data_IF_605001291177
#
_entry.id   IF_605001291177
#
_cell.length_a   1.000
_cell.length_b   1.000
_cell.length_c   1.000
_cell.angle_alpha   90.00
_cell.angle_beta   90.00
_cell.angle_gamma   90.00
#
_symmetry.space_group_name_H-M   'P 1'
#
loop_
_entity.id
_entity.type
_entity.pdbx_description
1 polymer ?
#
# COMPACT_ATOMS: atom_id res chain seq x y z
N UNK A 1 -48.01 -28.13 25.86
CA UNK A 1 -47.59 -27.12 26.39
C UNK A 1 -46.66 -26.95 26.21
N UNK A 2 -45.58 -27.72 25.77
CA UNK A 2 -44.27 -28.08 25.06
C UNK A 2 -44.11 -27.74 23.77
N UNK A 3 -44.59 -28.01 22.86
CA UNK A 3 -44.58 -27.44 21.58
C UNK A 3 -44.60 -25.63 21.42
N UNK A 4 -45.27 -24.94 22.51
CA UNK A 4 -45.54 -23.28 22.51
C UNK A 4 -44.09 -23.42 23.22
N UNK A 5 -43.32 -23.77 23.94
CA UNK A 5 -42.59 -23.40 24.37
C UNK A 5 -41.16 -23.95 23.72
N UNK A 6 -41.13 -24.99 22.82
CA UNK A 6 -40.33 -24.99 21.89
C UNK A 6 -40.05 -24.12 21.08
N UNK A 7 -41.02 -23.82 20.52
CA UNK A 7 -41.17 -22.74 19.19
C UNK A 7 -40.90 -21.43 19.84
N UNK A 8 -41.30 -20.85 20.94
CA UNK A 8 -40.70 -19.55 21.54
C UNK A 8 -39.32 -19.78 21.61
N UNK A 9 -38.54 -20.72 22.08
CA UNK A 9 -37.64 -20.87 22.03
C UNK A 9 -36.21 -20.73 21.22
N UNK A 10 -36.75 -21.50 20.07
CA UNK A 10 -36.22 -21.58 19.11
C UNK A 10 -36.42 -20.11 17.93
N UNK A 11 -37.33 -19.55 18.68
CA UNK A 11 -37.63 -17.97 18.15
C UNK A 11 -36.42 -17.20 18.37
N UNK A 12 -36.59 -17.45 19.97
CA UNK A 12 -35.68 -16.58 20.40
C UNK A 12 -33.94 -16.60 20.19
N UNK A 13 -33.58 -18.07 20.46
CA UNK A 13 -32.35 -18.28 19.40
C UNK A 13 -31.92 -17.84 17.90
N UNK A 14 -33.07 -18.15 17.23
CA UNK A 14 -32.92 -17.31 15.84
C UNK A 14 -32.31 -15.82 15.88
N UNK A 15 -33.75 -15.16 16.59
CA UNK A 15 -33.44 -13.64 16.84
C UNK A 15 -31.58 -13.31 17.15
N UNK A 16 -31.60 -13.86 18.25
CA UNK A 16 -30.56 -13.60 19.05
C UNK A 16 -29.34 -13.89 17.94
N UNK A 17 -29.35 -15.14 16.89
CA UNK A 17 -28.24 -15.59 16.26
C UNK A 17 -28.34 -14.47 14.76
N UNK A 18 -29.35 -13.78 14.66
CA UNK A 18 -29.47 -12.71 13.86
C UNK A 18 -28.74 -11.48 13.50
N UNK A 19 -29.21 -11.28 14.91
CA UNK A 19 -28.18 -10.16 15.44
C UNK A 19 -26.40 -10.36 15.88
N UNK A 20 -26.33 -11.61 16.02
CA UNK A 20 -24.50 -11.51 16.09
C UNK A 20 -24.10 -11.83 14.83
N UNK A 21 -24.72 -12.28 13.87
CA UNK A 21 -23.65 -12.39 12.26
C UNK A 21 -24.47 -11.24 11.47
N UNK A 22 -25.03 -10.41 11.42
CA UNK A 22 -25.31 -9.19 10.92
C UNK A 22 -24.26 -8.59 10.88
N UNK A 23 -24.20 -8.40 9.41
CA UNK A 23 -22.92 -7.25 8.83
C UNK A 23 -23.13 -6.32 9.58
N UNK A 24 -21.58 -5.94 9.90
CA UNK A 24 -21.88 -4.41 10.78
C UNK A 24 -21.06 -3.47 9.68
N UNK A 25 -21.75 -2.11 9.02
CA UNK A 25 -20.72 -1.66 8.25
C UNK A 25 -19.61 -1.00 8.63
N UNK A 26 -18.52 -1.47 7.59
CA UNK A 26 -16.82 -1.16 8.04
C UNK A 26 -16.61 0.21 7.49
N UNK A 27 -15.78 0.67 8.39
CA UNK A 27 -15.20 2.09 8.10
C UNK A 27 -14.08 1.38 7.23
N UNK A 28 -13.33 2.00 6.15
CA UNK A 28 -11.93 1.07 5.67
C UNK A 28 -11.43 2.31 5.65
N UNK A 29 -10.24 1.95 6.43
CA UNK A 29 -9.07 3.27 6.73
C UNK A 29 -8.01 2.53 5.51
N UNK A 30 -7.11 3.82 4.56
CA UNK A 30 -6.28 3.40 4.01
C UNK A 30 -5.19 3.58 4.82
N UNK A 31 -4.91 1.98 5.91
CA UNK A 31 -3.91 2.02 6.33
C UNK A 31 -1.88 2.19 5.95
N UNK A 32 -1.95 1.53 4.81
CA UNK A 32 -0.84 1.85 4.13
C UNK A 32 -0.20 2.86 3.53
N UNK A 33 -1.32 3.52 2.83
CA UNK A 33 -1.39 5.30 2.26
C UNK A 33 -0.87 5.91 3.62
N UNK A 34 -1.10 5.35 4.70
CA UNK A 34 -0.81 6.44 6.05
C UNK A 34 0.55 5.83 6.48
N UNK A 35 0.78 5.15 6.20
CA UNK A 35 2.08 4.52 6.52
C UNK A 35 3.54 5.27 6.12
N UNK A 36 3.11 4.64 4.69
CA UNK A 36 4.07 5.34 3.58
C UNK A 36 4.00 6.34 3.51
N UNK A 37 3.12 7.16 3.13
CA UNK A 37 2.95 8.51 2.87
C UNK A 37 2.47 8.53 1.48
N UNK A 38 2.53 7.24 0.41
CA UNK A 38 2.31 7.27 -0.74
C UNK A 38 0.38 7.42 -1.40
N UNK A 39 0.40 8.04 -2.51
CA UNK A 39 -1.20 7.46 -2.61
C UNK A 39 -1.39 6.57 -3.62
N UNK A 40 -2.77 5.89 -3.34
CA UNK A 40 -3.17 4.73 -3.57
C UNK A 40 -2.82 4.54 -5.14
N UNK A 41 -2.77 5.63 -6.00
CA UNK A 41 -2.12 5.23 -7.38
C UNK A 41 -1.06 4.19 -7.58
N UNK A 42 0.12 4.74 -6.50
CA UNK A 42 0.96 4.26 -6.40
C UNK A 42 1.14 2.75 -6.65
N UNK A 43 0.69 2.67 -5.87
CA UNK A 43 0.79 1.00 -5.83
C UNK A 43 -0.36 0.48 -6.38
N UNK A 44 -1.75 0.70 -7.15
CA UNK A 44 -2.56 0.43 -7.63
C UNK A 44 -3.15 0.62 -8.70
N UNK A 45 -3.45 -0.22 -10.40
CA UNK A 45 -4.08 0.90 -11.16
C UNK A 45 -5.40 1.11 -11.23
N UNK A 46 -6.62 -0.37 -10.53
CA UNK A 46 -7.71 -0.72 -10.34
C UNK A 46 -7.50 -1.08 -8.78
N UNK A 47 -8.06 -0.07 -7.79
CA UNK A 47 -7.83 -1.69 -6.37
C UNK A 47 -8.79 -2.29 -5.92
N UNK A 48 -8.32 -3.55 -5.81
CA UNK A 48 -7.48 -4.01 -5.18
C UNK A 48 -6.45 -4.21 -5.74
N UNK A 49 -6.28 -4.40 -7.14
CA UNK A 49 -5.14 -4.90 -7.95
C UNK A 49 -3.50 -4.31 -7.93
N UNK A 50 -2.63 -4.71 -8.02
CA UNK A 50 -1.27 -4.20 -7.73
C UNK A 50 -0.73 -3.96 -8.98
N UNK A 51 -0.39 -2.86 -9.21
CA UNK A 51 0.50 -2.42 -10.53
C UNK A 51 1.66 -3.25 -10.59
N UNK A 52 2.95 -2.52 -11.23
CA UNK A 52 4.11 -3.66 -11.26
C UNK A 52 5.41 -2.89 -9.99
N UNK A 53 4.67 -1.49 -9.72
CA UNK A 53 5.39 -1.11 -8.34
C UNK A 53 4.96 -1.61 -6.98
N UNK A 54 3.58 -1.73 -6.95
CA UNK A 54 2.78 -2.45 -5.82
C UNK A 54 3.26 -4.07 -5.89
N UNK A 55 3.42 -4.91 -6.59
CA UNK A 55 3.81 -5.83 -6.46
C UNK A 55 5.29 -6.08 -6.32
N UNK A 56 6.32 -4.82 -6.59
CA UNK A 56 7.78 -4.97 -6.48
C UNK A 56 7.79 -4.84 -4.55
N UNK A 57 6.94 -3.83 -3.72
CA UNK A 57 6.90 -3.36 -2.62
C UNK A 57 6.37 -4.59 -1.88
N UNK A 58 5.44 -5.33 -2.74
CA UNK A 58 5.02 -6.72 -1.36
C UNK A 58 5.98 -7.62 -1.45
N UNK A 59 6.80 -8.05 -2.62
CA UNK A 59 7.86 -8.97 -2.57
C UNK A 59 8.88 -8.43 -2.04
N UNK A 60 8.87 -7.48 -1.33
CA UNK A 60 10.23 -6.49 -0.58
C UNK A 60 9.93 -6.32 0.93
N UNK A 61 8.86 -7.55 1.03
CA UNK A 61 8.57 -6.85 2.62
C UNK A 61 8.20 -5.61 2.85
N UNK A 62 6.96 -4.96 1.93
CA UNK A 62 6.36 -3.52 2.25
C UNK A 62 7.33 -2.94 2.24
N UNK A 63 7.96 -2.49 1.68
CA UNK A 63 9.63 -1.71 1.60
C UNK A 63 9.62 -1.24 0.01
N UNK A 64 10.25 -0.15 0.11
CA UNK A 64 10.19 0.55 -1.16
C UNK A 64 11.57 0.05 -1.11
N UNK A 65 12.18 0.54 -2.66
CA UNK A 65 13.91 -0.40 -3.08
C UNK A 65 14.45 1.10 -2.15
N UNK A 66 15.78 0.90 -1.17
CA UNK A 66 16.69 1.82 -0.88
C UNK A 66 16.46 2.34 0.43
N UNK A 67 14.76 2.15 1.21
CA UNK A 67 14.88 1.60 2.37
C UNK A 67 15.75 1.19 3.46
N UNK A 68 16.21 2.00 4.10
CA UNK A 68 17.31 0.98 4.80
C UNK A 68 16.69 0.44 6.43
N UNK A 69 17.08 -0.26 7.06
CA UNK A 69 16.94 -0.88 8.68
C UNK A 69 16.64 0.44 9.67
N UNK A 70 17.37 1.39 9.66
CA UNK A 70 17.17 2.83 10.06
C UNK A 70 16.18 3.53 9.29
N UNK A 71 15.47 3.19 8.50
CA UNK A 71 14.35 4.20 8.35
C UNK A 71 12.89 4.03 9.01
N UNK A 72 13.49 2.72 9.61
CA UNK A 72 11.88 2.46 10.22
C UNK A 72 11.41 2.92 11.88
N UNK A 73 11.95 4.11 11.81
CA UNK A 73 11.17 4.76 13.00
C UNK A 73 9.85 5.58 12.96
N UNK A 74 8.90 5.18 13.39
CA UNK A 74 7.27 5.88 13.68
C UNK A 74 6.93 6.87 12.90
N UNK A 75 8.47 7.73 13.66
CA UNK A 75 7.85 9.40 13.43
C UNK A 75 8.73 10.02 11.89
N UNK A 76 9.49 9.06 11.28
CA UNK A 76 9.72 10.12 9.62
C UNK A 76 8.83 9.26 8.73
N UNK A 77 7.38 10.29 8.53
CA UNK A 77 7.27 9.56 7.26
C UNK A 77 8.22 9.81 6.27
N UNK A 78 8.76 9.03 5.23
CA UNK A 78 9.07 9.01 4.08
C UNK A 78 8.47 10.06 3.43
N UNK A 79 9.26 11.67 3.41
CA UNK A 79 8.90 12.24 2.22
C UNK A 79 8.51 12.06 0.77
N UNK A 80 7.13 11.95 0.50
CA UNK A 80 6.40 11.40 -0.68
C UNK A 80 7.52 12.15 -1.37
N UNK A 81 8.00 10.76 -2.25
CA UNK A 81 9.25 11.49 -3.32
C UNK A 81 7.95 12.31 -4.85
N UNK A 82 6.72 12.46 -4.48
CA UNK A 82 6.01 13.19 -5.28
C UNK A 82 6.25 14.76 -5.19
N UNK A 83 7.21 14.79 -3.63
CA UNK A 83 7.31 16.24 -3.25
C UNK A 83 8.88 16.86 -3.67
N UNK A 84 9.56 15.67 -4.16
CA UNK A 84 11.49 15.56 -4.78
C UNK A 84 11.53 16.40 -5.70
N UNK A 85 9.94 15.40 -6.86
CA UNK A 85 9.75 15.68 -8.17
C UNK A 85 9.34 17.24 -8.42
N UNK A 86 9.47 18.04 -7.62
CA UNK A 86 8.83 19.66 -8.22
C UNK A 86 9.92 20.76 -7.30
N UNK A 87 10.75 19.82 -6.88
CA UNK A 87 12.14 21.28 -6.44
C UNK A 87 13.52 20.49 -7.17
N UNK A 88 14.01 21.21 -7.75
CA UNK A 88 15.23 20.69 -8.71
C UNK A 88 14.98 20.36 -9.80
N UNK A 89 14.32 21.98 -10.72
CA UNK A 89 15.58 22.19 -12.23
C UNK A 89 16.23 23.87 -11.65
N UNK A 90 17.73 23.36 -11.63
CA UNK A 90 18.41 24.25 -12.46
C UNK A 90 19.86 23.83 -13.13
N UNK A 91 20.46 24.51 -13.93
CA UNK A 91 20.74 24.15 -14.97
C UNK A 91 22.73 23.48 -14.61
N UNK A 92 23.02 22.55 -15.36
CA UNK A 92 24.26 21.71 -16.14
C UNK A 92 25.09 23.03 -15.56
N UNK A 93 26.15 22.25 -15.18
CA UNK A 93 27.50 21.42 -15.89
C UNK A 93 28.26 20.55 -15.27
N UNK A 94 28.46 19.57 -16.31
CA UNK A 94 29.67 19.29 -16.39
C UNK A 94 30.65 18.36 -15.19
N UNK A 95 30.86 17.07 -15.91
CA UNK A 95 32.52 16.63 -15.55
C UNK A 95 32.40 15.30 -14.29
N UNK A 96 32.44 13.97 -14.52
CA UNK A 96 33.40 13.17 -13.50
C UNK A 96 33.49 11.92 -14.76
N UNK A 97 34.40 12.02 -15.32
CA UNK A 97 35.10 11.33 -16.60
C UNK A 97 35.51 9.71 -15.74
N UNK A 98 35.95 9.33 -17.29
CA UNK A 98 36.64 7.91 -16.71
C UNK A 98 35.96 6.52 -17.03
N UNK A 99 35.61 5.68 -17.59
CA UNK A 99 36.95 5.44 -19.07
C UNK A 99 36.01 4.78 -19.82
N UNK A 100 36.66 5.02 -21.48
CA UNK A 100 36.27 4.57 -22.73
C UNK A 100 36.27 2.97 -23.17
N UNK A 101 35.60 2.45 -24.27
CA UNK A 101 36.24 1.44 -25.40
C UNK A 101 35.46 2.21 -26.22
N UNK A 102 35.83 2.49 -27.35
CA UNK A 102 35.88 2.94 -28.52
C UNK A 102 35.01 1.13 -29.61
N UNK A 103 33.81 1.10 -30.05
CA UNK A 103 33.95 0.47 -31.24
C UNK A 103 33.83 1.56 -32.41
N UNK A 104 35.31 1.43 -33.27
CA UNK A 104 35.20 1.22 -34.76
C UNK A 104 34.14 0.78 -35.77
N UNK A 105 33.36 2.04 -36.26
CA UNK A 105 33.95 2.15 -37.35
C UNK A 105 33.52 0.92 -38.91
N UNK A 106 32.38 0.68 -39.13
CA UNK A 106 32.30 0.72 -40.77
C UNK A 106 31.11 1.18 -41.16
N UNK A 107 31.30 2.03 -42.67
CA UNK A 107 30.69 2.22 -44.01
C UNK A 107 29.49 3.05 -43.36
#
# INVERSE_FOLDING_TARGET
MYARAVILFVGVVLSGFVLVVAPRTAIAIPAMSRQTGEPCSTCHDVIPKLNPTGQKFRANGLRFPGCTERDTTPNVTPVPRSEEKKIDAPPSPAESGLETVPAKRDN
#
